data_IF_467340614567
#
_entry.id   IF_467340614567
#
_cell.length_a   1.000
_cell.length_b   1.000
_cell.length_c   1.000
_cell.angle_alpha   90.00
_cell.angle_beta   90.00
_cell.angle_gamma   90.00
#
_symmetry.space_group_name_H-M   'P 1'
#
loop_
_entity.id
_entity.type
_entity.pdbx_description
1 polymer ?
#
# COMPACT_ATOMS: atom_id res chain seq x y z
N UNK A 1 -23.20 -17.55 -6.44
CA UNK A 1 -22.66 -17.45 -7.41
C UNK A 1 -22.27 -15.48 -7.73
N UNK A 2 -21.32 -15.59 -7.46
CA UNK A 2 -20.21 -14.76 -7.74
C UNK A 2 -18.83 -14.81 -7.79
N UNK A 3 -18.26 -14.76 -8.77
CA UNK A 3 -16.55 -15.08 -8.98
C UNK A 3 -16.14 -14.12 -8.64
N UNK A 4 -15.46 -14.20 -7.39
CA UNK A 4 -13.88 -13.62 -6.95
C UNK A 4 -13.00 -14.02 -7.95
N UNK A 5 -13.10 -13.37 -9.02
CA UNK A 5 -11.86 -13.98 -10.16
C UNK A 5 -10.24 -13.74 -9.81
N UNK A 6 -9.44 -14.62 -9.72
CA UNK A 6 -8.19 -14.91 -9.16
C UNK A 6 -7.39 -13.47 -9.31
N UNK A 7 -6.91 -12.48 -8.63
CA UNK A 7 -6.56 -11.33 -8.60
C UNK A 7 -5.56 -10.68 -7.58
N UNK A 8 -6.08 -11.04 -6.28
CA UNK A 8 -5.35 -10.83 -5.37
C UNK A 8 -4.05 -9.88 -5.18
N UNK A 9 -3.08 -10.02 -5.75
CA UNK A 9 -1.76 -8.93 -5.86
C UNK A 9 -2.35 -7.46 -6.31
N UNK A 10 -2.86 -7.74 -7.48
CA UNK A 10 -3.34 -6.69 -8.15
C UNK A 10 -4.26 -6.30 -7.23
N UNK A 11 -5.48 -7.05 -6.25
CA UNK A 11 -6.40 -6.36 -5.74
C UNK A 11 -5.55 -5.24 -4.52
N UNK A 12 -4.75 -6.13 -3.52
CA UNK A 12 -4.31 -5.16 -2.86
C UNK A 12 -3.49 -3.68 -3.30
N UNK A 13 -2.96 -4.14 -4.63
CA UNK A 13 -2.68 -2.81 -5.07
C UNK A 13 -3.76 -1.62 -5.87
N UNK A 14 -4.94 -1.82 -6.02
CA UNK A 14 -5.68 -1.25 -6.54
C UNK A 14 -7.02 -0.93 -5.17
N UNK A 15 -7.15 -1.59 -4.58
CA UNK A 15 -7.26 -0.95 -2.96
C UNK A 15 -6.16 -0.05 -2.76
N UNK A 16 -5.15 -0.27 -2.81
CA UNK A 16 -4.32 0.95 -2.22
C UNK A 16 -3.90 2.32 -3.31
N UNK A 17 -4.54 2.12 -5.01
CA UNK A 17 -4.42 3.22 -5.49
C UNK A 17 -5.61 3.90 -5.38
N UNK A 18 -7.11 2.91 -4.53
CA UNK A 18 -8.35 3.86 -3.55
C UNK A 18 -8.05 4.68 -3.11
N UNK A 19 -7.28 4.01 -2.05
CA UNK A 19 -6.98 4.30 -0.84
C UNK A 19 -6.12 5.74 -0.83
N UNK A 20 -5.32 5.86 -2.19
CA UNK A 20 -4.25 7.28 -2.19
C UNK A 20 -5.27 8.13 -2.74
N UNK A 21 -5.52 7.91 -3.76
CA UNK A 21 -6.65 8.89 -4.27
C UNK A 21 -7.98 9.38 -3.37
N UNK A 22 -8.14 9.00 -2.44
CA UNK A 22 -9.32 9.40 -1.21
C UNK A 22 -8.29 10.02 -0.52
N UNK A 23 -6.89 9.87 0.15
CA UNK A 23 -6.27 10.44 0.85
C UNK A 23 -6.23 11.75 0.32
N UNK A 24 -5.62 11.89 -1.13
CA UNK A 24 -5.83 13.37 -1.87
C UNK A 24 -6.58 13.92 -1.61
N UNK A 25 -7.69 13.52 -2.12
CA UNK A 25 -9.13 14.57 -2.03
C UNK A 25 -9.19 14.76 -0.75
N UNK A 26 -9.19 14.04 0.21
CA UNK A 26 -9.46 15.10 1.73
C UNK A 26 -8.00 15.81 1.77
N UNK A 27 -6.94 15.54 1.46
CA UNK A 27 -5.66 16.82 1.39
C UNK A 27 -6.50 17.98 0.86
N UNK A 28 -6.49 17.44 -0.30
CA UNK A 28 -6.78 18.52 -1.02
C UNK A 28 -8.53 19.43 -0.60
N UNK A 29 -9.32 18.76 0.30
CA UNK A 29 -10.46 19.19 0.58
C UNK A 29 -9.64 20.42 1.58
N UNK A 30 -9.39 19.56 2.78
CA UNK A 30 -8.55 20.44 3.67
C UNK A 30 -7.85 21.51 3.42
N UNK A 31 -7.46 22.06 2.12
CA UNK A 31 -6.30 22.84 1.46
C UNK A 31 -7.26 23.91 1.13
N UNK A 32 -8.43 23.08 0.50
CA UNK A 32 -9.69 23.76 -0.37
C UNK A 32 -10.71 24.99 1.19
N UNK A 33 -10.66 23.90 1.99
CA UNK A 33 -11.11 24.67 3.34
C UNK A 33 -10.16 26.24 3.73
N UNK A 34 -9.01 25.68 3.54
CA UNK A 34 -8.20 27.13 3.93
C UNK A 34 -7.99 28.06 3.03
N UNK A 35 -8.10 27.49 1.56
CA UNK A 35 -7.95 28.36 0.48
C UNK A 35 -9.20 28.64 0.05
N UNK A 36 -10.31 29.02 1.22
CA UNK A 36 -11.29 30.23 0.38
C UNK A 36 -10.43 31.96 0.93
N UNK A 37 -9.30 31.88 1.41
CA UNK A 37 -8.36 33.10 2.04
C UNK A 37 -7.41 33.03 0.28
N UNK A 38 -7.42 32.67 -0.54
CA UNK A 38 -6.03 32.61 -1.35
C UNK A 38 -6.46 33.38 -2.50
N UNK A 39 -5.42 34.41 -2.91
CA UNK A 39 -5.56 34.95 -4.28
C UNK A 39 -4.81 34.28 -5.48
N UNK A 40 -5.48 35.21 -6.66
CA UNK A 40 -5.93 34.91 -8.11
C UNK A 40 -4.59 34.19 -8.34
N UNK A 41 -3.47 34.26 -8.32
CA UNK A 41 -2.18 33.96 -8.60
C UNK A 41 -1.78 32.84 -8.08
N UNK A 42 -2.41 32.16 -7.00
CA UNK A 42 -1.94 31.01 -6.47
C UNK A 42 -3.21 29.93 -6.93
N UNK A 43 -4.14 29.81 -7.64
CA UNK A 43 -5.34 29.16 -8.05
C UNK A 43 -4.56 28.89 -9.80
N UNK A 44 -4.00 29.98 -10.36
CA UNK A 44 -2.85 29.66 -11.56
C UNK A 44 -1.76 28.17 -11.34
N UNK A 45 -0.82 28.19 -9.71
CA UNK A 45 0.41 27.69 -9.79
C UNK A 45 -0.93 25.91 -9.38
N UNK A 46 -1.80 26.53 -8.83
CA UNK A 46 -2.69 25.23 -8.23
C UNK A 46 -3.23 24.35 -9.21
N UNK A 47 -3.29 24.78 -10.13
CA UNK A 47 -4.13 24.70 -11.95
C UNK A 47 -2.79 23.70 -12.68
N UNK A 48 -1.82 24.30 -12.62
CA UNK A 48 -0.48 24.09 -13.04
C UNK A 48 0.04 23.06 -12.19
N UNK A 49 0.06 22.20 -11.15
CA UNK A 49 0.58 21.47 -10.21
C UNK A 49 -0.79 20.19 -10.35
N UNK A 50 -1.81 20.17 -10.61
CA UNK A 50 -2.76 19.02 -10.39
C UNK A 50 -2.47 18.82 -12.30
N UNK A 51 -2.42 19.74 -13.10
CA UNK A 51 -1.85 19.08 -14.67
C UNK A 51 -0.81 18.36 -14.71
N UNK A 52 0.18 18.72 -13.64
CA UNK A 52 1.72 17.81 -13.65
C UNK A 52 1.13 17.18 -13.18
N UNK A 53 0.43 16.79 -11.62
CA UNK A 53 0.66 15.70 -10.93
C UNK A 53 -0.67 14.70 -11.78
N UNK A 54 -1.74 15.34 -12.71
CA UNK A 54 -2.29 14.27 -13.71
C UNK A 54 -1.24 13.67 -15.28
N UNK A 55 -0.20 14.61 -15.45
CA UNK A 55 1.06 14.08 -16.07
C UNK A 55 1.84 13.08 -15.60
N UNK A 56 1.92 13.21 -14.15
CA UNK A 56 2.51 12.11 -14.14
C UNK A 56 1.69 10.86 -13.44
N UNK A 57 0.48 10.62 -13.46
CA UNK A 57 -0.52 9.56 -13.08
C UNK A 57 -1.07 9.27 -14.49
N UNK A 58 -0.75 9.72 -15.64
CA UNK A 58 -0.92 10.04 -16.84
C UNK A 58 -0.11 8.83 -17.83
N UNK A 59 1.65 9.64 -17.25
CA UNK A 59 2.69 8.78 -17.56
C UNK A 59 2.72 7.76 -16.57
N UNK A 60 1.90 7.10 -16.83
CA UNK A 60 1.80 5.91 -15.62
C UNK A 60 3.48 5.21 -15.57
N UNK A 61 3.55 5.69 -14.78
CA UNK A 61 4.75 4.80 -14.21
C UNK A 61 4.93 3.23 -14.51
N UNK A 62 5.66 3.12 -15.89
CA UNK A 62 6.08 1.64 -15.22
C UNK A 62 7.09 1.72 -14.80
N UNK A 63 6.11 1.19 -13.99
CA UNK A 63 6.44 0.36 -12.62
C UNK A 63 6.90 -0.86 -13.42
N UNK A 64 7.60 -1.50 -14.60
CA UNK A 64 8.05 -2.81 -14.42
C UNK A 64 8.60 -3.06 -12.90
N UNK A 65 7.72 -3.03 -12.27
CA UNK A 65 7.60 -4.35 -11.41
C UNK A 65 8.22 -5.72 -12.14
N UNK A 66 9.56 -6.05 -12.07
CA UNK A 66 9.41 -7.44 -13.67
C UNK A 66 8.41 -8.23 -12.80
N UNK A 67 7.19 -8.12 -14.01
CA UNK A 67 6.44 -9.09 -13.86
C UNK A 67 6.78 -10.43 -13.56
N UNK A 68 7.14 -11.13 -12.61
CA UNK A 68 6.94 -12.77 -12.40
C UNK A 68 5.70 -12.67 -13.10
N UNK A 69 5.95 -13.94 -14.22
CA UNK A 69 4.95 -14.21 -14.79
C UNK A 69 3.85 -14.62 -14.40
N UNK A 70 2.82 -13.07 -14.44
CA UNK A 70 1.23 -13.54 -13.88
C UNK A 70 1.10 -14.24 -12.16
N UNK A 71 1.89 -14.23 -11.79
CA UNK A 71 1.79 -14.94 -10.45
C UNK A 71 1.01 -14.23 -9.60
N UNK A 72 -0.52 -14.46 -9.51
CA UNK A 72 -1.08 -14.02 -8.60
C UNK A 72 -1.17 -14.29 -7.09
N UNK A 73 -0.79 -13.57 -6.00
CA UNK A 73 -0.53 -14.08 -4.63
C UNK A 73 -2.39 -14.70 -4.21
N UNK A 74 -2.74 -14.78 -3.95
CA UNK A 74 -4.12 -15.40 -3.33
C UNK A 74 -4.26 -15.07 -1.57
N UNK A 75 -4.98 -14.41 -1.23
CA UNK A 75 -5.61 -14.55 0.29
C UNK A 75 -6.60 -15.55 0.48
N UNK A 76 -6.59 -16.75 0.64
CA UNK A 76 -7.64 -17.63 0.78
C UNK A 76 -7.97 -17.42 2.29
N UNK A 77 -8.29 -16.10 3.03
CA UNK A 77 -8.83 -16.31 4.30
C UNK A 77 -10.02 -15.50 3.83
N UNK A 78 -11.45 -16.16 4.16
CA UNK A 78 -12.80 -15.19 4.22
C UNK A 78 -12.29 -14.18 4.29
N UNK A 79 -12.33 -13.96 5.58
CA UNK A 79 -12.67 -12.53 6.30
C UNK A 79 -11.67 -11.55 5.55
N UNK A 80 -10.34 -12.09 5.39
CA UNK A 80 -9.40 -10.99 4.36
C UNK A 80 -10.20 -10.55 2.62
N UNK A 81 -10.54 -11.38 2.02
CA UNK A 81 -11.47 -11.29 1.09
C UNK A 81 -12.63 -10.60 1.86
N UNK A 82 -13.24 -10.55 2.49
CA UNK A 82 -14.31 -9.91 2.98
C UNK A 82 -14.23 -8.73 2.95
N UNK A 83 -12.38 -8.32 3.78
CA UNK A 83 -12.24 -6.12 3.86
C UNK A 83 -11.69 -5.98 2.81
N UNK A 84 -11.26 -6.86 1.19
CA UNK A 84 -10.59 -6.09 0.44
C UNK A 84 -12.16 -5.93 -0.46
N UNK A 85 -13.00 -6.89 -0.63
CA UNK A 85 -14.13 -6.38 -1.21
C UNK A 85 -15.17 -5.34 -1.04
N UNK A 86 -15.44 -5.29 0.84
CA UNK A 86 -16.27 -4.13 1.28
C UNK A 86 -15.16 -3.24 0.96
N UNK A 87 -13.98 -3.13 1.10
CA UNK A 87 -12.96 -1.25 0.78
C UNK A 87 -13.61 -1.24 -0.70
N UNK A 88 -13.40 -2.55 -1.60
CA UNK A 88 -13.25 -1.92 -3.16
C UNK A 88 -14.78 -1.07 -3.23
N UNK A 89 -16.10 -1.93 -2.70
CA UNK A 89 -17.33 -1.24 -2.63
C UNK A 89 -17.58 0.12 -2.03
N UNK A 90 -16.44 0.04 -0.87
CA UNK A 90 -17.12 1.88 0.28
C UNK A 90 -15.58 2.05 0.70
N UNK A 91 -14.26 2.44 0.05
CA UNK A 91 -13.48 2.59 1.28
C UNK A 91 -13.68 3.78 2.20
N UNK A 92 -14.44 4.77 2.17
CA UNK A 92 -14.93 5.37 3.57
C UNK A 92 -15.58 5.11 4.56
N UNK A 93 -16.19 3.89 4.59
CA UNK A 93 -16.46 2.96 5.40
C UNK A 93 -15.29 2.68 6.35
N UNK A 94 -14.54 2.13 5.71
CA UNK A 94 -12.81 1.40 6.29
C UNK A 94 -11.83 2.70 7.16
N UNK A 95 -12.15 4.03 6.91
CA UNK A 95 -11.42 4.74 7.09
C UNK A 95 -11.68 5.53 9.07
N UNK A 96 -12.82 4.70 9.69
CA UNK A 96 -13.17 4.62 10.58
C UNK A 96 -13.49 4.05 11.38
N UNK A 97 -12.32 2.29 11.21
CA UNK A 97 -12.87 1.12 11.99
C UNK A 97 -11.33 1.00 12.48
N UNK A 98 -10.95 1.04 13.65
CA UNK A 98 -9.85 0.64 13.92
C UNK A 98 -8.93 -0.68 14.50
N UNK A 99 -10.29 -1.29 13.86
CA UNK A 99 -9.96 -2.95 14.21
C UNK A 99 -9.75 -3.86 12.69
N UNK A 100 -9.40 -2.98 12.05
CA UNK A 100 -9.26 -3.40 10.34
C UNK A 100 -7.87 -3.63 10.19
N UNK A 101 -7.01 -4.66 10.22
CA UNK A 101 -5.48 -4.62 9.91
C UNK A 101 -5.16 -4.86 8.25
N UNK A 102 -6.01 -4.34 7.55
CA UNK A 102 -6.39 -3.68 5.67
C UNK A 102 -5.92 -2.18 6.25
N UNK A 103 -6.81 -1.71 6.70
CA UNK A 103 -6.64 0.14 6.79
C UNK A 103 -5.33 0.41 7.21
N UNK A 104 -4.59 -0.59 8.56
CA UNK A 104 -3.59 0.24 9.13
C UNK A 104 -2.32 -0.42 7.90
N UNK A 105 -2.26 -1.64 6.75
CA UNK A 105 -1.23 -1.68 6.18
C UNK A 105 -1.73 -0.67 5.02
N UNK A 106 -3.08 0.10 4.50
CA UNK A 106 -2.84 0.77 3.71
C UNK A 106 -2.08 1.84 4.09
N UNK A 107 -2.50 2.63 4.98
CA UNK A 107 -2.16 4.14 6.21
C UNK A 107 -0.44 3.48 6.06
N UNK A 108 0.14 2.20 6.27
CA UNK A 108 1.77 1.77 6.47
C UNK A 108 2.26 2.51 4.81
N UNK A 109 1.60 1.70 3.71
CA UNK A 109 1.92 2.02 2.36
C UNK A 109 2.02 3.68 2.05
N UNK A 110 0.60 4.41 2.34
CA UNK A 110 0.75 5.59 1.95
C UNK A 110 1.37 6.16 2.63
N UNK A 111 2.47 5.93 4.19
CA UNK A 111 3.52 6.89 4.91
C UNK A 111 4.61 6.57 3.98
N UNK A 112 5.16 5.04 3.97
CA UNK A 112 5.98 4.89 2.81
C UNK A 112 6.03 5.43 1.78
N UNK A 113 5.15 5.93 0.76
CA UNK A 113 5.76 6.55 -0.34
C UNK A 113 5.96 8.02 -0.62
N UNK A 114 6.29 8.39 0.78
CA UNK A 114 6.87 9.49 1.50
C UNK A 114 8.48 9.60 1.43
N UNK A 115 9.03 10.61 1.25
CA UNK A 115 10.40 10.27 1.09
C UNK A 115 11.31 9.99 2.81
N UNK A 116 10.60 9.86 3.80
CA UNK A 116 11.13 9.86 4.80
C UNK A 116 9.91 9.10 5.56
N UNK A 117 9.31 8.81 5.34
CA UNK A 117 7.94 7.99 5.87
C UNK A 117 8.26 6.22 6.28
N UNK A 118 8.97 5.58 5.90
CA UNK A 118 8.97 4.23 6.16
C UNK A 118 9.29 3.89 7.87
N UNK A 119 9.70 5.04 8.35
CA UNK A 119 10.04 4.41 10.05
C UNK A 119 8.44 4.80 10.78
N UNK A 120 7.57 5.74 10.05
CA UNK A 120 6.37 6.27 10.46
C UNK A 120 5.67 4.78 9.90
N UNK A 121 5.83 4.28 9.10
CA UNK A 121 4.70 3.05 8.14
C UNK A 121 5.61 1.87 8.61
N UNK A 122 6.55 1.34 9.81
CA UNK A 122 6.58 0.36 10.28
C UNK A 122 5.49 0.36 11.11
N UNK A 123 5.54 1.43 12.02
CA UNK A 123 4.22 1.61 13.03
C UNK A 123 3.06 1.34 12.67
N UNK A 124 2.45 1.59 11.60
CA UNK A 124 1.14 1.18 10.95
C UNK A 124 1.41 -0.74 10.84
N UNK A 125 1.60 -1.18 10.29
CA UNK A 125 2.82 -2.18 9.80
C UNK A 125 2.49 -3.06 11.61
N UNK A 126 3.00 -2.38 12.22
CA UNK A 126 2.92 -3.18 13.70
C UNK A 126 1.96 -3.45 13.92
N UNK A 127 0.79 -2.14 13.36
CA UNK A 127 -0.73 -2.22 14.13
C UNK A 127 -1.16 -3.20 13.55
N UNK A 128 -1.22 -3.46 12.13
CA UNK A 128 -1.83 -3.88 11.13
C UNK A 128 -1.59 -5.84 11.80
N UNK A 129 -0.26 -5.82 12.37
CA UNK A 129 0.02 -7.25 12.80
C UNK A 129 -0.48 -7.57 14.24
N UNK A 130 -0.75 -6.51 15.17
CA UNK A 130 -1.15 -7.03 16.16
C UNK A 130 -2.76 -7.24 16.25
N UNK A 131 -3.09 -6.60 15.18
CA UNK A 131 -4.49 -6.79 14.99
C UNK A 131 -4.96 -8.07 13.97
N UNK A 132 -4.31 -8.75 13.39
CA UNK A 132 -4.05 -9.84 12.85
C UNK A 132 -2.68 -10.94 12.27
N UNK A 133 -2.28 -11.30 13.09
CA UNK A 133 -1.27 -11.79 13.05
C UNK A 133 -0.96 -12.86 11.97
N UNK A 134 -1.83 -13.28 11.65
CA UNK A 134 -2.42 -13.98 10.00
C UNK A 134 -2.37 -13.02 8.96
N UNK A 135 -2.28 -12.48 8.94
CA UNK A 135 -1.96 -11.21 8.00
C UNK A 135 -1.03 -10.92 6.76
N UNK A 136 -0.28 -12.28 5.98
CA UNK A 136 0.80 -12.40 5.75
C UNK A 136 0.97 -10.95 4.88
N UNK A 137 0.32 -10.11 3.83
CA UNK A 137 0.32 -8.54 3.13
C UNK A 137 1.37 -8.04 4.02
N UNK A 138 0.77 -7.59 5.48
CA UNK A 138 1.08 -6.42 6.52
C UNK A 138 3.12 -6.89 6.56
N UNK A 139 3.30 -8.21 6.79
CA UNK A 139 4.11 -8.53 7.07
C UNK A 139 5.20 -8.07 5.77
N UNK A 140 4.85 -8.74 4.76
CA UNK A 140 5.52 -8.60 3.06
C UNK A 140 5.72 -6.59 3.30
N UNK A 141 4.67 -5.90 3.33
CA UNK A 141 4.81 -4.35 2.86
C UNK A 141 5.47 -4.02 3.96
N UNK A 142 5.62 -4.82 5.64
CA UNK A 142 6.87 -3.79 6.53
C UNK A 142 8.52 -4.76 6.48
N UNK A 143 8.49 -5.72 5.58
CA UNK A 143 9.59 -6.02 4.60
C UNK A 143 10.31 -5.41 3.65
N UNK A 144 9.33 -4.43 2.90
CA UNK A 144 9.83 -3.84 1.68
C UNK A 144 10.27 -2.25 1.94
N UNK A 145 9.29 -1.99 3.51
CA UNK A 145 9.97 -0.64 4.45
C UNK A 145 11.18 -0.94 4.78
N UNK A 146 11.91 -1.93 5.77
CA UNK A 146 12.64 -2.13 6.45
C UNK A 146 14.01 -2.18 5.71
N UNK A 147 14.10 -3.03 4.24
CA UNK A 147 15.13 -2.98 3.19
C UNK A 147 15.18 -1.50 2.90
N UNK A 148 14.40 -0.52 2.70
CA UNK A 148 14.73 0.70 2.58
C UNK A 148 15.42 1.06 3.49
N UNK A 149 15.03 1.22 4.95
CA UNK A 149 15.66 1.21 5.62
C UNK A 149 16.87 0.63 5.84
N UNK A 150 17.26 -0.18 5.56
CA UNK A 150 18.75 -1.45 5.39
C UNK A 150 18.73 -1.85 6.49
N UNK A 151 17.81 -2.31 7.40
CA UNK A 151 17.85 -3.04 8.72
C UNK A 151 17.07 -4.60 8.09
N UNK A 152 18.39 -5.14 7.27
CA UNK A 152 18.10 -6.18 6.45
C UNK A 152 18.05 -7.69 7.19
N UNK A 153 18.15 -7.39 8.51
CA UNK A 153 17.88 -8.67 9.03
C UNK A 153 16.43 -8.94 9.64
N UNK A 154 15.79 -7.46 10.12
CA UNK A 154 14.21 -7.87 10.32
C UNK A 154 13.62 -7.90 9.43
N UNK A 155 13.84 -7.33 7.88
CA UNK A 155 13.28 -7.52 6.70
C UNK A 155 13.00 -9.20 6.57
N UNK A 156 14.21 -9.74 6.35
CA UNK A 156 14.23 -11.27 6.47
C UNK A 156 13.42 -11.88 7.09
N UNK A 157 13.28 -11.68 8.63
CA UNK A 157 12.61 -12.44 9.75
C UNK A 157 10.87 -11.87 9.29
N UNK A 158 10.93 -10.95 8.62
CA UNK A 158 9.20 -10.34 8.35
C UNK A 158 9.10 -11.07 6.80
N UNK A 159 9.89 -11.14 5.85
CA UNK A 159 9.55 -11.92 4.99
C UNK A 159 9.42 -13.56 5.19
N UNK A 160 10.08 -14.26 6.15
CA UNK A 160 10.20 -15.72 6.77
C UNK A 160 8.65 -15.71 7.16
N UNK A 161 8.03 -14.74 7.78
CA UNK A 161 6.85 -15.03 8.52
C UNK A 161 5.71 -14.58 7.74
N UNK A 162 5.66 -14.04 6.38
CA UNK A 162 4.79 -13.79 4.87
C UNK A 162 4.89 -15.22 4.45
N UNK A 163 5.61 -15.40 4.35
CA UNK A 163 6.14 -17.22 3.53
C UNK A 163 5.35 -18.06 4.30
N UNK A 164 5.48 -18.31 5.77
CA UNK A 164 4.75 -19.31 6.73
C UNK A 164 3.43 -19.28 6.62
N UNK A 165 2.99 -17.69 6.58
CA UNK A 165 1.25 -17.69 6.39
C UNK A 165 0.85 -17.80 4.85
N UNK A 166 1.42 -17.44 3.90
CA UNK A 166 1.20 -17.61 2.82
C UNK A 166 2.56 -18.34 2.12
N UNK A 167 2.75 -19.59 1.05
CA UNK A 167 4.09 -19.75 1.03
C UNK A 167 4.15 -18.63 -0.52
N UNK A 168 2.87 -18.33 -1.44
CA UNK A 168 2.71 -17.82 -2.68
C UNK A 168 3.87 -16.48 -2.58
N UNK A 169 3.81 -15.89 -1.45
CA UNK A 169 5.26 -14.60 -1.00
C UNK A 169 6.25 -14.92 -1.28
N UNK A 170 7.14 -16.78 -0.97
CA UNK A 170 8.08 -17.12 -1.38
C UNK A 170 8.73 -16.69 -2.66
N UNK A 171 8.49 -16.03 -3.77
CA UNK A 171 9.35 -15.83 -5.11
C UNK A 171 9.35 -13.66 -4.73
N UNK A 172 8.17 -13.65 -4.39
CA UNK A 172 8.44 -12.24 -4.05
C UNK A 172 9.92 -11.92 -2.99
N UNK A 173 9.42 -12.57 -2.06
CA UNK A 173 11.08 -12.88 -0.56
C UNK A 173 11.81 -13.15 -1.55
N UNK A 174 12.30 -14.17 -2.46
CA UNK A 174 13.44 -14.33 -3.01
C UNK A 174 14.34 -13.50 -4.33
N UNK A 175 12.91 -12.46 -4.47
CA UNK A 175 13.54 -11.49 -5.29
C UNK A 175 13.79 -10.31 -4.89
N UNK A 176 13.41 -9.71 -4.21
CA UNK A 176 13.79 -9.02 -3.04
C UNK A 176 15.01 -9.54 -2.22
N UNK A 177 15.52 -10.53 -1.93
CA UNK A 177 16.54 -11.19 -0.91
C UNK A 177 17.53 -10.64 -2.08
N UNK A 178 17.62 -11.16 -3.27
CA UNK A 178 18.82 -10.80 -4.77
C UNK A 178 18.76 -9.64 -4.16
N UNK A 179 18.06 -9.03 -4.54
CA UNK A 179 17.70 -7.34 -4.93
C UNK A 179 18.52 -6.37 -4.38
N UNK A 180 18.35 -6.47 -2.77
CA UNK A 180 18.83 -6.23 -1.66
C UNK A 180 19.38 -6.67 -0.49
N UNK A 181 19.30 -7.66 -0.24
CA UNK A 181 20.36 -8.66 0.41
C UNK A 181 21.57 -8.73 0.15
N UNK A 182 21.59 -9.85 -1.16
CA UNK A 182 22.56 -10.30 -2.01
C UNK A 182 23.54 -9.33 -2.78
N UNK A 183 23.33 -8.16 -2.68
CA UNK A 183 24.38 -6.99 -2.97
C UNK A 183 25.60 -6.52 -2.00
N UNK A 184 25.33 -7.48 -0.93
CA UNK A 184 25.98 -6.86 0.69
C UNK A 184 27.48 -7.32 0.66
#
# INVERSE_FOLDING_TARGET
>A
MNLIEPENLCVYRNVFYKYIIIDLQQRLNLIRGCCVKLNFKNRFLFITGILIAAVFLSAGCTDRIPALDGKIITDDNPTHQKWLSEYLNNPEKYKKDPENPLEWTLKGMSSAALPDGHKEALLHYDKAIELDPGFAHAYYAKAVSLLNLKRFNEAEKCLQKAIEINSQYEPLAEDLKINYIGKR
#
